data_IF_768328473572
#
_entry.id   IF_768328473572
#
_cell.length_a   1.000
_cell.length_b   1.000
_cell.length_c   1.000
_cell.angle_alpha   90.00
_cell.angle_beta   90.00
_cell.angle_gamma   90.00
#
_symmetry.space_group_name_H-M   'P 1'
#
loop_
_entity.id
_entity.type
_entity.pdbx_description
1 polymer ?
#
# COMPACT_ATOMS: atom_id res chain seq x y z
N UNK A 1 -4.30 -6.25 -16.19
CA UNK A 1 -4.04 -5.17 -14.52
C UNK A 1 -5.18 -6.69 -14.21
N UNK A 2 -5.01 -7.69 -12.74
CA UNK A 2 -5.71 -8.91 -12.42
C UNK A 2 -6.18 -8.25 -11.49
N UNK A 3 -7.11 -9.06 -10.69
CA UNK A 3 -7.94 -8.48 -9.26
C UNK A 3 -6.32 -8.98 -8.48
N UNK A 4 -5.70 -9.60 -8.50
CA UNK A 4 -4.65 -10.07 -7.49
C UNK A 4 -3.40 -8.92 -7.39
N UNK A 5 -3.37 -7.88 -8.76
CA UNK A 5 -2.06 -7.40 -8.88
C UNK A 5 -3.19 -5.97 -8.55
N UNK A 6 -4.42 -6.09 -8.42
CA UNK A 6 -4.83 -4.87 -7.87
C UNK A 6 -4.77 -4.51 -6.07
N UNK A 7 -5.29 -5.91 -5.84
CA UNK A 7 -4.90 -5.45 -4.04
C UNK A 7 -3.56 -5.57 -3.87
N UNK A 8 -2.48 -6.22 -4.64
CA UNK A 8 -1.19 -5.54 -3.92
C UNK A 8 -0.94 -3.99 -4.11
N UNK A 9 -1.18 -3.92 -5.54
CA UNK A 9 -1.16 -2.42 -5.54
C UNK A 9 -1.71 -1.49 -3.94
N UNK A 10 -2.90 -1.66 -3.57
CA UNK A 10 -3.77 -1.25 -2.56
C UNK A 10 -2.87 -1.28 -1.27
N UNK A 11 -2.56 -2.47 -1.17
CA UNK A 11 -1.34 -2.92 0.12
C UNK A 11 -0.53 -2.39 0.34
N UNK A 12 0.17 -2.50 -0.67
CA UNK A 12 1.40 -1.28 -1.00
C UNK A 12 1.32 -0.05 -0.32
N UNK A 13 0.28 1.01 -1.39
CA UNK A 13 0.36 2.06 -0.61
C UNK A 13 -0.38 2.32 0.45
N UNK A 14 -1.07 1.52 1.25
CA UNK A 14 -1.13 1.62 2.50
C UNK A 14 -0.42 1.34 3.38
N UNK A 15 0.76 0.30 3.32
CA UNK A 15 2.12 0.68 3.71
C UNK A 15 2.88 1.89 4.06
N UNK A 16 2.99 2.44 3.08
CA UNK A 16 3.63 3.96 2.38
C UNK A 16 2.98 4.62 3.37
N UNK A 17 1.82 4.82 3.39
CA UNK A 17 1.21 5.66 4.26
C UNK A 17 1.23 5.14 5.35
N UNK A 18 1.31 4.29 6.12
CA UNK A 18 1.50 3.86 7.70
C UNK A 18 3.11 3.84 8.29
N UNK A 19 4.36 4.02 7.13
CA UNK A 19 5.60 4.02 6.56
C UNK A 19 5.35 5.73 7.29
N UNK A 20 5.18 6.68 6.41
CA UNK A 20 5.05 8.14 6.59
C UNK A 20 4.63 8.57 8.19
N UNK A 21 3.39 8.13 8.34
CA UNK A 21 2.75 8.53 9.39
C UNK A 21 3.78 7.97 11.01
N UNK A 22 4.78 6.80 10.52
CA UNK A 22 5.42 6.29 12.03
C UNK A 22 7.04 6.72 11.62
N UNK A 23 6.93 7.66 10.83
CA UNK A 23 8.06 8.56 10.75
C UNK A 23 8.24 9.70 11.56
N UNK A 24 6.78 10.29 10.83
CA UNK A 24 6.28 11.61 11.62
C UNK A 24 5.45 11.63 12.94
#
# INVERSE_FOLDING_TARGET
MSTYEEFMVIINVAMLIIAILNYT
#
